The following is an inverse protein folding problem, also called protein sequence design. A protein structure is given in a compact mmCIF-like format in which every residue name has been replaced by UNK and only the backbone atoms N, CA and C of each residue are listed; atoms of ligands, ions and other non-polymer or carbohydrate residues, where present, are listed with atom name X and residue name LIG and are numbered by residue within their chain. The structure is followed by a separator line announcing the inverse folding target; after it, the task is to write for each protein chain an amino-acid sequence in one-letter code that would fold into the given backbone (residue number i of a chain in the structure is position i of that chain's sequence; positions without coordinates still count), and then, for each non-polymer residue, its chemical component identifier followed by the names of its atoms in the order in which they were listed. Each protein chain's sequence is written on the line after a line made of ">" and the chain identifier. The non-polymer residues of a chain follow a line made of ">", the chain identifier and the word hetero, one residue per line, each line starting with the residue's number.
data_IF_710685635577
#
_entry.id   IF_710685635577
#
_cell.length_a   1.000
_cell.length_b   1.000
_cell.length_c   1.000
_cell.angle_alpha   90.00
_cell.angle_beta   90.00
_cell.angle_gamma   90.00
#
_symmetry.space_group_name_H-M   'P 1'
#
loop_
_entity.id
_entity.type
_entity.pdbx_description
1 polymer ?
#
# COMPACT_ATOMS: atom_id res chain seq x y z
N UNK A 1 19.25 3.27 -6.88
CA UNK A 1 18.19 3.39 -6.35
C UNK A 1 17.08 2.96 -7.43
N UNK A 2 16.38 1.58 -7.53
CA UNK A 2 15.54 1.04 -8.17
C UNK A 2 14.21 1.82 -8.49
N UNK A 3 13.87 2.58 -7.49
CA UNK A 3 12.53 3.49 -7.65
C UNK A 3 12.70 5.02 -7.10
N UNK A 4 12.95 5.31 -8.09
CA UNK A 4 12.96 6.94 -7.91
C UNK A 4 11.82 7.88 -7.62
N UNK A 5 11.91 8.48 -6.62
CA UNK A 5 10.38 9.26 -5.92
C UNK A 5 10.26 10.15 -6.95
N UNK A 6 11.29 11.15 -7.50
CA UNK A 6 11.27 12.31 -8.76
C UNK A 6 10.05 11.54 -9.50
N UNK A 7 9.66 10.53 -9.99
CA UNK A 7 8.21 9.74 -10.71
C UNK A 7 7.48 9.84 -10.01
N UNK A 8 6.61 9.84 -8.72
CA UNK A 8 5.79 10.37 -8.17
C UNK A 8 5.20 11.02 -7.51
N UNK A 9 6.45 12.22 -6.89
CA UNK A 9 6.11 12.90 -6.34
C UNK A 9 6.31 14.18 -7.41
N UNK A 10 5.05 15.38 -7.26
CA UNK A 10 5.30 16.37 -8.36
C UNK A 10 5.70 17.61 -8.03
N UNK A 11 6.23 18.15 -6.95
CA UNK A 11 6.46 19.09 -6.28
C UNK A 11 7.90 18.06 -5.17
N UNK A 12 9.13 18.91 -4.50
CA UNK A 12 10.37 18.33 -3.74
C UNK A 12 10.50 16.83 -3.15
N UNK A 13 10.57 15.96 -4.64
CA UNK A 13 10.42 14.56 -4.15
C UNK A 13 11.03 13.88 -3.42
N UNK A 14 11.90 14.75 -2.73
CA UNK A 14 13.62 14.16 -1.68
C UNK A 14 13.05 15.01 -0.54
N UNK A 15 12.24 15.63 -0.13
CA UNK A 15 11.93 16.56 1.06
C UNK A 15 10.90 15.24 1.87
N UNK A 16 11.97 15.15 2.78
CA UNK A 16 11.01 14.34 4.22
C UNK A 16 9.88 14.60 4.34
N UNK A 17 8.41 14.79 3.98
CA UNK A 17 7.32 15.55 4.07
C UNK A 17 6.36 14.90 2.85
N UNK A 18 4.61 14.81 3.46
CA UNK A 18 3.97 14.50 2.26
C UNK A 18 4.04 15.44 1.11
N UNK A 19 4.01 14.69 0.21
CA UNK A 19 3.45 16.11 -1.26
C UNK A 19 2.24 15.67 -1.79
N UNK A 20 1.34 16.71 -2.12
CA UNK A 20 0.41 16.99 -2.85
C UNK A 20 0.00 16.06 -3.95
N UNK A 21 -0.61 15.04 -4.31
CA UNK A 21 -0.80 14.39 -5.87
C UNK A 21 -2.15 14.62 -6.51
N UNK A 22 -3.24 15.64 -6.33
CA UNK A 22 -4.40 15.68 -6.35
C UNK A 22 -5.73 15.09 -5.70
N UNK A 23 -6.63 15.30 -5.94
CA UNK A 23 -7.62 14.92 -5.09
C UNK A 23 -7.61 14.42 -3.79
N UNK A 24 -7.08 15.58 -3.55
CA UNK A 24 -7.04 15.75 -1.63
C UNK A 24 -6.42 14.39 -0.82
N UNK A 25 -5.26 13.68 -2.03
CA UNK A 25 -4.60 13.13 -1.47
C UNK A 25 -3.01 13.54 -1.39
N UNK A 26 -2.10 12.46 -0.73
CA UNK A 26 -0.80 13.30 -0.96
C UNK A 26 -0.07 11.74 -1.20
N UNK A 27 0.68 11.82 -1.65
CA UNK A 27 2.58 10.91 -1.12
C UNK A 27 3.13 11.01 -0.22
N UNK A 28 3.13 9.76 0.75
CA UNK A 28 3.44 10.01 2.28
C UNK A 28 4.81 10.12 2.12
N UNK A 29 5.51 11.14 3.29
CA UNK A 29 6.59 11.00 3.65
C UNK A 29 7.85 9.45 2.95
N UNK A 30 8.82 10.07 2.71
CA UNK A 30 9.90 8.71 2.64
C UNK A 30 10.14 8.16 4.25
N UNK A 31 10.18 8.60 5.31
CA UNK A 31 10.09 7.59 6.44
C UNK A 31 9.03 7.16 6.69
N UNK A 32 7.78 7.76 6.52
CA UNK A 32 6.39 6.98 6.36
C UNK A 32 6.34 5.12 5.36
N UNK A 33 6.97 5.56 4.26
CA UNK A 33 7.62 4.38 3.58
C UNK A 33 8.41 3.28 3.93
N UNK A 34 9.42 3.92 4.65
CA UNK A 34 10.34 2.74 5.23
C UNK A 34 9.92 2.36 6.39
N UNK A 35 9.01 2.99 6.79
CA UNK A 35 8.57 2.46 8.42
C UNK A 35 7.36 0.96 8.00
N UNK A 36 6.45 1.24 7.14
CA UNK A 36 5.86 0.33 6.44
C UNK A 36 6.39 -0.59 5.84
N UNK A 37 7.52 -0.68 4.79
CA UNK A 37 8.63 -1.71 4.37
C UNK A 37 9.23 -2.71 5.42
N UNK A 38 9.90 -2.27 6.41
CA UNK A 38 10.63 -2.63 7.63
C UNK A 38 9.65 -3.37 8.34
N UNK A 39 8.52 -2.72 8.45
CA UNK A 39 7.23 -3.46 9.44
C UNK A 39 7.05 -5.06 8.51
N UNK A 40 7.10 -5.02 7.24
CA UNK A 40 6.36 -5.22 6.26
C UNK A 40 7.27 -6.53 5.76
N UNK A 41 9.15 -6.43 5.80
CA UNK A 41 10.19 -6.96 5.11
C UNK A 41 10.09 -8.72 5.54
N UNK A 42 9.36 -9.07 6.98
CA UNK A 42 9.81 -10.88 7.06
C UNK A 42 8.51 -11.50 5.91
N UNK A 43 7.89 -10.41 5.71
CA UNK A 43 6.60 -11.20 4.19
C UNK A 43 7.28 -11.03 3.04
N UNK A 44 7.95 -9.82 2.62
CA UNK A 44 8.16 -9.32 1.47
C UNK A 44 9.58 -10.30 0.63
N UNK A 45 8.81 -11.55 0.61
CA UNK A 45 10.28 -12.08 -0.07
C UNK A 45 9.88 -12.49 -1.89
N UNK A 46 10.61 -13.21 -2.14
CA UNK A 46 11.00 -13.72 -3.62
C UNK A 46 9.51 -14.23 -3.78
N UNK A 47 8.63 -14.04 -4.74
CA UNK A 47 7.42 -14.79 -4.59
C UNK A 47 6.01 -14.57 -4.15
N UNK A 48 6.01 -13.34 -3.28
CA UNK A 48 4.92 -12.88 -2.29
C UNK A 48 4.46 -12.53 -3.39
N UNK A 49 3.30 -12.50 -2.53
CA UNK A 49 1.66 -11.72 -3.09
C UNK A 49 1.25 -10.59 -2.14
N UNK A 50 1.69 -9.08 -2.67
CA UNK A 50 1.24 -8.45 -1.50
C UNK A 50 0.01 -7.47 -2.68
N UNK A 51 -1.03 -6.76 -1.27
CA UNK A 51 -1.93 -5.76 -1.16
C UNK A 51 -1.90 -4.80 -0.96
N UNK A 52 -1.71 -3.28 -1.50
CA UNK A 52 -1.41 -2.27 -1.23
C UNK A 52 -2.66 -1.27 -1.31
N UNK A 53 -3.54 -1.31 -0.18
CA UNK A 53 -4.89 0.00 -0.18
C UNK A 53 -4.63 0.98 -0.10
N UNK A 54 -5.23 1.94 -0.98
CA UNK A 54 -4.59 3.64 -1.39
C UNK A 54 -3.42 3.30 -1.98
N UNK A 55 -3.28 3.02 -2.95
CA UNK A 55 -2.14 3.07 -3.56
C UNK A 55 -1.51 4.90 -4.10
N UNK A 56 -2.45 5.55 -4.39
CA UNK A 56 -2.27 6.94 -4.52
C UNK A 56 -1.37 6.82 -5.90
N UNK A 57 0.43 7.70 -5.51
CA UNK A 57 1.22 7.76 -6.46
C UNK A 57 1.08 6.57 -7.02
N UNK A 58 1.16 5.74 -6.33
CA UNK A 58 1.83 4.45 -7.05
C UNK A 58 3.35 3.88 -6.50
N UNK A 59 3.90 5.11 -5.62
CA UNK A 59 5.58 4.76 -5.46
C UNK A 59 5.74 3.90 -4.23
N UNK A 60 4.63 3.36 -3.05
CA UNK A 60 5.21 2.19 -2.43
C UNK A 60 4.64 1.01 -2.45
N UNK A 61 3.30 1.00 -3.97
CA UNK A 61 3.31 -0.39 -4.42
C UNK A 61 4.49 -0.66 -5.50
N UNK A 62 5.42 0.13 -5.91
CA UNK A 62 6.33 -0.13 -7.09
C UNK A 62 7.39 -0.55 -6.25
N UNK A 63 7.74 0.48 -4.71
CA UNK A 63 8.63 -0.46 -4.12
C UNK A 63 8.55 -1.55 -3.27
N UNK A 64 7.30 -1.94 -3.06
CA UNK A 64 6.90 -3.25 -2.80
C UNK A 64 7.50 -4.06 -3.94
N UNK A 65 6.96 -4.15 -5.06
CA UNK A 65 7.24 -4.80 -6.11
C UNK A 65 8.38 -5.30 -6.07
N UNK A 66 8.92 -4.03 -6.62
CA UNK A 66 10.70 -4.07 -6.40
C UNK A 66 11.24 -5.41 -5.15
N UNK A 67 11.03 -5.36 -4.03
CA UNK A 67 11.15 -6.20 -2.82
C UNK A 67 10.68 -7.98 -2.67
N UNK A 68 9.65 -7.99 -3.84
CA UNK A 68 9.56 -9.18 -3.97
C UNK A 68 9.82 -10.07 -5.40
N UNK A 69 10.77 -9.53 -6.29
CA UNK A 69 11.21 -9.87 -7.11
C UNK A 69 12.10 -10.92 -6.51
N UNK A 70 12.57 -11.99 -7.57
CA UNK A 70 11.73 -12.49 -8.97
C UNK A 70 10.27 -13.08 -8.62
N UNK A 71 9.91 -12.99 -9.08
CA UNK A 71 8.16 -13.85 -9.26
C UNK A 71 6.95 -13.48 -8.29
N UNK A 72 7.25 -12.65 -7.67
CA UNK A 72 6.23 -11.66 -6.73
C UNK A 72 4.93 -10.66 -7.44
N UNK A 73 4.03 -10.61 -7.25
CA UNK A 73 2.94 -9.95 -7.60
C UNK A 73 2.67 -8.94 -6.68
N UNK A 74 2.46 -7.85 -6.88
CA UNK A 74 1.88 -6.63 -5.85
C UNK A 74 0.35 -5.75 -6.79
N UNK A 75 -0.58 -5.94 -5.73
CA UNK A 75 -1.87 -5.50 -6.10
C UNK A 75 -2.00 -4.07 -5.70
N UNK A 76 -1.73 -2.81 -6.25
CA UNK A 76 -2.59 -1.45 -5.74
C UNK A 76 -4.13 -1.37 -5.81
N UNK A 77 -4.94 -0.94 -5.02
CA UNK A 77 -6.21 -1.02 -5.17
C UNK A 77 -6.24 1.14 -4.75
N UNK A 78 -7.05 1.58 -5.73
CA UNK A 78 -7.22 2.85 -5.46
C UNK A 78 -8.76 3.13 -5.70
N UNK A 79 -9.73 3.99 -5.06
CA UNK A 79 -10.80 4.24 -5.40
C UNK A 79 -11.07 5.15 -6.36
N UNK A 80 -10.25 6.17 -6.60
CA UNK A 80 -10.16 7.39 -7.70
C UNK A 80 -8.92 7.37 -8.53
N UNK A 81 -9.78 7.34 -10.03
CA UNK A 81 -9.78 6.82 -10.79
C UNK A 81 -8.74 7.43 -11.93
N UNK A 82 -8.61 8.54 -11.42
CA UNK A 82 -7.38 9.40 -12.36
C UNK A 82 -6.24 9.28 -11.04
N UNK A 83 -6.23 8.43 -9.97
CA UNK A 83 -4.67 8.21 -9.06
C UNK A 83 -4.84 6.85 -10.17
N UNK A 84 -5.52 5.81 -9.59
CA UNK A 84 -4.65 4.71 -10.86
C UNK A 84 -4.16 5.15 -11.85
N UNK A 85 -4.63 5.97 -13.12
CA UNK A 85 -3.98 6.29 -13.83
C UNK A 85 -2.93 6.74 -14.29
N UNK A 86 -2.99 7.89 -12.50
CA UNK A 86 -1.21 8.43 -12.25
C UNK A 86 -0.13 7.52 -11.80
N UNK A 87 -0.70 6.41 -11.16
CA UNK A 87 -0.11 5.33 -10.48
C UNK A 87 0.56 4.64 -11.67
N UNK A 88 -0.11 4.14 -12.68
CA UNK A 88 0.45 3.60 -13.69
C UNK A 88 1.46 4.45 -14.48
N UNK A 89 0.98 5.37 -14.73
CA UNK A 89 1.90 6.14 -15.65
C UNK A 89 3.09 6.63 -14.94
N UNK A 90 3.25 6.83 -13.53
CA UNK A 90 4.21 7.28 -12.69
C UNK A 90 5.51 6.10 -12.72
N UNK A 91 4.38 4.61 -12.46
CA UNK A 91 5.36 3.47 -12.84
C UNK A 91 6.12 3.18 -13.88
N UNK A 92 5.64 3.46 -15.01
CA UNK A 92 6.21 3.52 -16.66
C UNK A 92 7.06 4.76 -16.63
N UNK A 93 7.26 5.61 -15.91
CA UNK A 93 8.74 6.30 -16.48
C UNK A 93 10.07 5.65 -16.05
N UNK A 94 10.59 4.41 -15.25
CA UNK A 94 11.54 3.57 -15.44
C UNK A 94 11.21 2.47 -16.18
N UNK A 95 12.33 1.98 -16.93
CA UNK A 95 12.49 0.64 -17.44
C UNK A 95 11.69 -0.73 -16.52
N UNK A 96 12.66 -0.56 -15.26
CA UNK A 96 11.79 -1.33 -14.39
C UNK A 96 10.83 -1.29 -14.25
N UNK A 97 9.96 -0.50 -13.99
CA UNK A 97 8.36 -0.14 -13.53
C UNK A 97 7.52 -0.75 -14.50
N UNK A 98 8.01 -0.47 -16.18
CA UNK A 98 7.20 -1.04 -17.38
C UNK A 98 7.58 -2.22 -17.07
N UNK A 99 8.54 -3.15 -17.30
CA UNK A 99 9.05 -4.47 -17.12
C UNK A 99 7.81 -5.46 -16.00
N UNK A 100 7.87 -4.40 -14.78
CA UNK A 100 6.44 -4.93 -13.65
C UNK A 100 5.30 -4.65 -13.89
N UNK A 101 4.85 -3.79 -14.75
CA UNK A 101 3.34 -3.83 -15.29
C UNK A 101 3.18 -4.54 -16.32
N UNK A 102 4.18 -4.88 -17.64
CA UNK A 102 3.71 -5.87 -18.49
C UNK A 102 3.96 -7.19 -17.99
N UNK A 103 4.63 -7.27 -17.17
CA UNK A 103 4.61 -8.42 -16.67
C UNK A 103 3.25 -8.88 -15.53
N UNK A 104 2.82 -8.00 -15.34
CA UNK A 104 2.13 -8.19 -14.43
C UNK A 104 2.49 -8.68 -12.93
N UNK A 105 3.55 -8.88 -13.12
CA UNK A 105 4.26 -8.17 -11.41
C UNK A 105 4.09 -7.49 -10.56
N UNK A 106 3.13 -6.22 -11.07
CA UNK A 106 2.86 -5.12 -10.73
C UNK A 106 1.44 -4.90 -11.70
N UNK A 107 0.48 -4.70 -10.14
CA UNK A 107 -1.15 -3.79 -11.56
C UNK A 107 -2.04 -2.88 -9.77
N UNK A 108 -2.39 -1.96 -10.57
CA UNK A 108 -3.16 -1.04 -10.81
C UNK A 108 -4.66 -1.40 -10.49
N UNK A 109 -5.43 -1.05 -9.41
CA UNK A 109 -7.13 -1.19 -10.04
C UNK A 109 -7.92 -0.12 -9.15
N UNK A 110 -8.96 0.03 -9.69
CA UNK A 110 -9.86 0.79 -9.19
C UNK A 110 -10.71 0.12 -8.23
N UNK A 111 -11.00 0.37 -7.15
CA UNK A 111 -11.83 -0.38 -6.48
C UNK A 111 -12.03 -0.03 -5.15
N UNK A 112 -13.07 -0.18 -4.28
CA UNK A 112 -13.09 -0.20 -2.51
C UNK A 112 -12.20 -0.82 -1.88
N UNK A 113 -10.90 -0.18 -1.51
CA UNK A 113 -9.72 -0.59 -0.55
C UNK A 113 -10.19 -1.49 0.46
N UNK A 114 -11.41 -1.13 1.40
CA UNK A 114 -12.03 -1.30 2.25
C UNK A 114 -12.47 -3.08 2.55
N UNK A 115 -12.72 -3.45 0.84
CA UNK A 115 -13.19 -4.69 0.62
C UNK A 115 -12.07 -5.89 0.46
N UNK A 116 -11.06 -5.18 0.13
CA UNK A 116 -9.66 -5.82 -0.41
C UNK A 116 -9.47 -5.99 -1.98
N UNK A 117 -8.65 -6.74 -2.16
CA UNK A 117 -8.49 -7.71 -3.54
C UNK A 117 -8.73 -8.92 -3.62
N UNK A 118 -9.94 -9.70 -4.03
CA UNK A 118 -10.05 -11.32 -3.36
C UNK A 118 -9.58 -12.13 -4.72
N UNK A 119 -9.75 -11.12 -5.90
CA UNK A 119 -9.08 -11.86 -6.71
C UNK A 119 -7.25 -12.61 -7.03
N UNK A 120 -7.11 -11.89 -6.40
CA UNK A 120 -5.61 -12.37 -6.61
C UNK A 120 -4.78 -13.02 -5.00
N UNK A 121 -5.30 -12.53 -4.16
CA UNK A 121 -5.00 -13.37 -2.77
C UNK A 121 -5.18 -14.59 -2.81
N UNK A 122 -4.93 -15.64 -1.35
CA UNK A 122 -4.47 -14.50 -0.19
C UNK A 122 -3.23 -13.77 -0.41
N UNK A 123 -2.90 -12.65 0.36
CA UNK A 123 -1.89 -11.82 0.35
C UNK A 123 -0.45 -12.18 1.76
N UNK A 124 0.70 -12.67 1.27
CA UNK A 124 1.53 -12.63 2.49
C UNK A 124 1.94 -11.26 3.18
N UNK A 125 1.70 -10.14 2.61
CA UNK A 125 1.22 -8.92 3.16
C UNK A 125 0.59 -8.30 2.52
N UNK A 126 -0.10 -7.03 3.59
CA UNK A 126 -1.26 -6.08 3.05
C UNK A 126 -0.38 -5.11 3.53
N UNK A 127 -0.51 -4.09 3.16
CA UNK A 127 -0.08 -2.54 3.30
C UNK A 127 -1.37 -1.64 3.36
N UNK A 128 -2.13 -0.57 3.93
CA UNK A 128 -2.64 0.27 4.38
C UNK A 128 -2.46 1.93 4.16
N UNK A 129 -2.88 2.46 3.13
CA UNK A 129 -2.36 3.82 2.94
C UNK A 129 -3.39 5.11 3.64
N UNK A 130 -3.80 4.31 4.20
CA UNK A 130 -5.04 5.33 4.62
C UNK A 130 -5.63 4.94 6.18
N UNK A 131 -6.21 5.92 6.96
CA UNK A 131 -6.66 5.74 8.13
C UNK A 131 -7.99 4.94 8.26
N UNK A 132 -7.95 3.92 8.69
CA UNK A 132 -9.39 2.80 8.62
C UNK A 132 -10.17 3.20 10.06
N UNK A 133 -11.15 3.46 10.44
CA UNK A 133 -12.48 3.22 11.53
C UNK A 133 -12.24 1.75 12.70
N UNK A 134 -11.82 0.99 11.47
CA UNK A 134 -11.04 0.10 12.73
C UNK A 134 -10.32 -0.92 11.78
N UNK A 135 -9.64 -2.33 12.72
CA UNK A 135 -8.82 -3.13 12.11
C UNK A 135 -8.93 -3.55 10.34
N UNK A 136 -9.91 -4.05 9.82
CA UNK A 136 -10.82 -4.22 8.50
C UNK A 136 -10.56 -5.63 8.69
N UNK A 137 -11.50 -6.74 9.31
CA UNK A 137 -11.63 -7.84 9.09
C UNK A 137 -11.61 -8.81 7.84
N UNK A 138 -12.09 -7.95 6.84
CA UNK A 138 -12.11 -8.38 4.77
C UNK A 138 -10.83 -7.79 5.26
N UNK A 139 -9.78 -7.30 5.41
CA UNK A 139 -8.31 -7.50 4.70
C UNK A 139 -7.82 -8.70 5.46
N UNK A 140 -8.17 -8.84 7.03
CA UNK A 140 -7.32 -10.03 7.85
C UNK A 140 -7.56 -11.14 7.15
N UNK A 141 -8.59 -11.26 6.67
CA UNK A 141 -9.48 -12.40 6.31
C UNK A 141 -8.78 -12.96 4.58
N UNK A 142 -8.42 -11.94 4.11
CA UNK A 142 -7.29 -12.17 2.89
C UNK A 142 -6.16 -11.98 2.86
N UNK A 143 -5.10 -12.46 4.26
CA UNK A 143 -4.01 -12.34 4.66
C UNK A 143 -4.03 -14.29 4.72
N UNK A 144 -2.67 -14.99 4.07
CA UNK A 144 -2.46 -16.02 4.41
C UNK A 144 -1.97 -16.01 6.07
N UNK A 145 -1.62 -17.21 6.22
CA UNK A 145 -1.35 -18.15 7.04
C UNK A 145 0.08 -18.68 7.13
N UNK A 146 1.32 -18.32 7.02
CA UNK A 146 1.13 -16.72 8.21
C UNK A 146 1.40 -15.55 7.08
N UNK A 147 1.18 -14.25 7.33
CA UNK A 147 1.28 -12.95 6.87
C UNK A 147 0.69 -12.06 7.68
N UNK A 148 0.84 -10.60 7.26
CA UNK A 148 1.00 -9.86 7.99
C UNK A 148 0.14 -8.46 7.47
N UNK A 149 -0.38 -7.73 8.28
CA UNK A 149 -1.05 -6.28 7.41
C UNK A 149 -0.66 -4.77 8.68
N UNK A 150 -0.43 -3.79 7.39
CA UNK A 150 0.21 -2.90 8.49
C UNK A 150 -1.02 -2.17 7.95
N UNK A 151 -1.80 -1.64 9.15
CA UNK A 151 -2.90 -0.39 9.02
C UNK A 151 -3.00 0.95 9.83
N UNK A 152 -2.89 2.16 9.22
CA UNK A 152 -3.32 2.74 10.63
C UNK A 152 -5.05 2.86 10.96
N UNK A 153 -5.23 3.00 11.79
CA UNK A 153 -6.43 2.87 12.83
C UNK A 153 -6.71 3.97 13.39
N UNK A 154 -8.01 4.81 13.37
CA UNK A 154 -8.59 5.46 13.72
C UNK A 154 -8.80 5.31 15.58
N UNK A 155 -8.46 6.59 16.44
CA UNK A 155 -8.71 5.97 17.70
C UNK A 155 -9.24 7.39 18.25
N UNK A 156 -10.22 7.33 18.31
CA UNK A 156 -10.91 9.22 19.09
C UNK A 156 -10.22 10.24 18.27
N UNK A 157 -9.51 10.74 18.34
CA UNK A 157 -8.82 11.99 17.73
C UNK A 157 -7.60 11.61 17.59
N UNK A 158 -7.21 10.51 17.75
CA UNK A 158 -5.76 10.17 16.96
C UNK A 158 -5.45 8.79 16.28
N UNK A 159 -4.65 8.85 15.66
CA UNK A 159 -4.34 7.27 14.35
C UNK A 159 -3.15 6.44 14.71
N UNK A 160 -2.93 5.41 14.77
CA UNK A 160 -2.19 4.87 15.15
C UNK A 160 -1.77 3.67 14.46
N UNK A 161 -0.35 3.38 14.45
CA UNK A 161 -0.58 2.29 13.09
C UNK A 161 -0.74 0.92 14.38
N UNK A 162 -1.39 -0.46 13.87
CA UNK A 162 -1.43 -1.50 13.97
C UNK A 162 -0.64 -2.14 13.19
N UNK A 163 0.25 -3.44 13.70
CA UNK A 163 1.01 -4.53 13.15
C UNK A 163 -0.12 -5.80 13.11
N UNK A 164 -0.73 -5.89 12.36
CA UNK A 164 -1.79 -7.88 12.02
C UNK A 164 -0.72 -8.88 12.02
N UNK A 165 -0.74 -9.75 12.67
CA UNK A 165 -0.13 -11.06 12.14
C UNK A 165 -1.12 -11.68 12.28
N UNK A 166 -1.38 -12.76 10.78
CA UNK A 166 -2.14 -14.00 10.94
C UNK A 166 -0.42 -15.23 10.93
N UNK A 167 -1.19 -15.51 12.35
CA UNK A 167 0.19 -17.05 12.65
C UNK A 167 -0.07 -18.32 11.51
N UNK A 168 0.75 -19.34 11.64
CA UNK A 168 0.33 -20.59 10.72
C UNK A 168 -1.01 -21.37 11.18
N UNK A 169 -1.12 -21.15 12.34
CA UNK A 169 -2.07 -21.79 12.57
C UNK A 169 -3.66 -21.26 12.64
N UNK A 170 -3.24 -20.26 11.85
CA UNK A 170 -4.37 -18.98 11.83
C UNK A 170 -5.28 -18.34 12.73
N UNK A 171 -4.43 -17.83 14.18
CA UNK A 171 -4.84 -17.34 15.12
C UNK A 171 -3.95 -15.55 14.51
N UNK A 172 -5.09 -15.07 14.95
CA UNK A 172 -4.50 -13.18 14.66
C UNK A 172 -3.78 -12.30 15.75
N UNK A 173 -3.01 -12.21 15.90
CA UNK A 173 -2.85 -11.04 17.24
C UNK A 173 -2.70 -9.51 16.37
N UNK A 174 -2.77 -8.72 17.45
CA UNK A 174 -2.37 -7.11 17.30
C UNK A 174 -1.80 -6.52 17.58
N UNK A 175 -0.83 -5.81 17.47
CA UNK A 175 -0.29 -5.04 18.23
C UNK A 175 -0.26 -3.68 17.89
N UNK A 176 -0.22 -2.72 18.58
CA UNK A 176 -0.49 -0.86 18.18
C UNK A 176 0.99 -0.76 18.54
N UNK A 177 1.54 0.25 17.59
CA UNK A 177 2.94 0.94 17.41
C UNK A 177 2.57 2.09 17.71
N UNK A 178 3.20 3.24 16.36
CA UNK A 178 3.77 4.49 16.35
C UNK A 178 1.97 5.43 16.35
N UNK A 179 1.87 6.58 16.93
CA UNK A 179 1.20 7.31 16.48
C UNK A 179 1.20 8.17 15.22
N UNK A 180 0.36 8.41 14.45
CA UNK A 180 0.74 8.90 13.05
C UNK A 180 -0.24 9.58 12.55
N UNK A 181 -0.33 10.24 11.22
CA UNK A 181 -1.04 11.11 10.83
C UNK A 181 -1.41 10.64 9.18
N UNK A 182 -2.23 9.63 8.49
CA UNK A 182 -2.69 9.86 7.31
C UNK A 182 -4.26 10.57 7.30
N UNK A 183 -4.34 10.21 5.64
CA UNK A 183 -5.57 10.51 4.90
C UNK A 183 -6.63 9.34 5.29
N UNK A 184 -8.10 9.85 5.42
CA UNK A 184 -8.72 8.96 5.94
C UNK A 184 -9.33 7.70 4.64
N UNK A 185 -9.18 6.76 5.24
CA UNK A 185 -10.17 5.49 4.31
C UNK A 185 -11.51 5.50 3.91
N UNK A 186 -12.15 6.56 3.10
CA UNK A 186 -13.64 6.65 3.17
C UNK A 186 -13.73 6.70 1.86
N UNK A 187 -15.10 7.38 1.38
CA UNK A 187 -15.75 7.34 0.33
C UNK A 187 -14.97 8.21 -1.23
N UNK A 188 -14.95 7.92 -2.54
CA UNK A 188 -14.37 8.55 -3.54
C UNK A 188 -15.57 10.01 -3.40
N UNK A 189 -14.85 10.96 -3.79
CA UNK A 189 -15.37 12.47 -3.39
C UNK A 189 -16.11 12.47 -4.44
N UNK A 190 -17.59 12.89 -4.65
CA UNK A 190 -18.54 12.77 -5.68
C UNK A 190 -17.62 13.88 -6.97
N UNK A 191 -18.35 13.25 -8.04
CA UNK A 191 -17.27 13.15 -9.37
C UNK A 191 -15.76 12.95 -9.62
N UNK A 192 -15.22 11.25 -8.96
CA UNK A 192 -14.14 10.94 -8.96
C UNK A 192 -14.04 9.45 -10.20
#
# INVERSE_FOLDING_TARGET
>A
QKVDRAHYAPAAPYQDSPQPIGHRATISAPHMHAAACESLLPYLNPGARVLDIGSGSGYLTHVLAELVKPGGKVIGVEHISPLVELATRNTGRSEEGRALLESGGLKYVKGDGRLGWKEDGPYDAIHVGAAAEGHNQVLVEQLKAPGRLFIPVEEGYMQHIYVIDKKEDGSVTKKKDIGVQYVPLTDAPEGG
#
